data_IF_465405079701
#
_entry.id   IF_465405079701
#
_cell.length_a   1.000
_cell.length_b   1.000
_cell.length_c   1.000
_cell.angle_alpha   90.00
_cell.angle_beta   90.00
_cell.angle_gamma   90.00
#
_symmetry.space_group_name_H-M   'P 1'
#
loop_
_entity.id
_entity.type
_entity.pdbx_description
1 polymer ?
#
# COMPACT_ATOMS: atom_id res chain seq x y z
N UNK A 1 -2.74 5.35 11.08
CA UNK A 1 -4.00 4.52 11.64
C UNK A 1 -3.55 4.47 13.13
N UNK A 2 -2.24 3.73 13.29
CA UNK A 2 -1.23 3.77 15.04
C UNK A 2 -1.41 4.89 15.51
N UNK A 3 -0.82 5.79 14.94
CA UNK A 3 -1.00 7.31 15.77
C UNK A 3 -2.18 7.78 16.13
N UNK A 4 -3.14 7.80 15.20
CA UNK A 4 -3.96 8.58 15.51
C UNK A 4 -5.47 7.61 16.33
N UNK A 5 -5.74 6.69 16.08
CA UNK A 5 -6.63 5.91 16.65
C UNK A 5 -6.16 4.49 18.03
N UNK A 6 -5.04 4.16 18.12
CA UNK A 6 -4.63 3.13 18.96
C UNK A 6 -3.42 3.78 19.99
N UNK A 7 -3.77 3.16 21.22
CA UNK A 7 -3.22 4.21 22.46
C UNK A 7 -1.53 3.38 22.46
N UNK A 8 -0.79 4.16 22.35
CA UNK A 8 0.41 3.94 22.67
C UNK A 8 0.43 3.04 23.74
N UNK A 9 1.36 1.79 23.91
CA UNK A 9 1.48 0.59 24.52
C UNK A 9 2.83 0.21 23.96
N UNK A 10 2.42 -1.42 24.91
CA UNK A 10 3.45 -2.40 24.43
C UNK A 10 3.46 -2.85 22.97
N UNK A 11 2.47 -3.47 22.62
CA UNK A 11 2.01 -3.67 20.75
C UNK A 11 3.18 -2.64 20.19
N UNK A 12 2.77 -1.46 19.92
CA UNK A 12 4.19 -0.41 19.82
C UNK A 12 5.23 -0.14 19.49
N UNK A 13 5.28 0.06 20.75
CA UNK A 13 7.04 -0.17 21.33
C UNK A 13 7.31 -1.41 20.51
N UNK A 14 7.14 -2.54 21.22
CA UNK A 14 8.08 -3.67 20.59
C UNK A 14 7.54 -4.19 19.15
N UNK A 15 6.49 -3.27 18.11
CA UNK A 15 6.60 -3.61 17.14
C UNK A 15 7.51 -3.09 16.20
N UNK A 16 7.76 -1.61 16.76
CA UNK A 16 8.52 -0.62 16.53
C UNK A 16 10.35 -1.21 16.50
N UNK A 17 10.38 -1.11 17.80
CA UNK A 17 11.79 -1.34 18.55
C UNK A 17 12.34 -3.01 18.32
N UNK A 18 11.55 -3.97 18.33
CA UNK A 18 12.28 -5.32 17.85
C UNK A 18 11.60 -6.14 16.53
N UNK A 19 10.33 -6.20 16.16
CA UNK A 19 9.64 -6.56 15.30
C UNK A 19 9.86 -5.87 14.12
N UNK A 20 9.65 -5.01 13.49
CA UNK A 20 9.84 -4.57 12.61
C UNK A 20 12.01 -4.41 11.93
N UNK A 21 12.40 -4.16 12.56
CA UNK A 21 14.02 -4.05 12.77
C UNK A 21 14.52 -5.65 11.87
N UNK A 22 13.87 -6.60 12.57
CA UNK A 22 13.81 -8.18 12.86
C UNK A 22 13.36 -8.41 11.24
N UNK A 23 12.09 -8.14 11.12
CA UNK A 23 11.24 -9.01 9.88
C UNK A 23 12.25 -8.66 9.05
N UNK A 24 12.14 -6.85 8.74
CA UNK A 24 12.97 -5.82 7.25
C UNK A 24 13.96 -6.43 6.88
N UNK A 25 14.73 -7.06 7.94
CA UNK A 25 16.08 -7.49 7.57
C UNK A 25 16.49 -8.63 7.52
N UNK A 26 14.96 -9.84 7.39
CA UNK A 26 15.50 -11.13 7.27
C UNK A 26 16.37 -11.64 6.07
N UNK A 27 16.23 -11.18 4.49
CA UNK A 27 17.11 -11.34 3.52
C UNK A 27 18.34 -11.07 3.73
N UNK A 28 18.50 -10.04 4.22
CA UNK A 28 20.15 -9.37 4.86
C UNK A 28 20.74 -10.80 5.56
N UNK A 29 20.48 -10.85 6.79
CA UNK A 29 20.63 -11.64 7.27
C UNK A 29 21.05 -13.01 7.15
N UNK A 30 19.70 -13.66 6.41
CA UNK A 30 19.65 -14.77 5.00
C UNK A 30 21.28 -15.14 4.29
N UNK A 31 21.14 -14.36 3.60
CA UNK A 31 22.14 -14.03 2.30
C UNK A 31 23.48 -13.75 3.32
N UNK A 32 23.55 -13.54 4.40
CA UNK A 32 25.02 -13.23 5.22
C UNK A 32 25.45 -14.41 5.41
N UNK A 33 24.74 -15.72 5.69
CA UNK A 33 24.86 -16.77 6.39
C UNK A 33 24.81 -17.73 5.26
N UNK A 34 24.04 -17.57 4.16
CA UNK A 34 23.69 -18.47 2.78
C UNK A 34 24.13 -17.58 2.06
N UNK A 35 25.26 -17.56 1.14
CA UNK A 35 25.68 -17.30 0.06
C UNK A 35 24.69 -17.75 -1.39
N UNK A 36 23.98 -17.33 -1.70
CA UNK A 36 22.97 -17.59 -3.07
C UNK A 36 23.35 -17.39 -4.12
N UNK A 37 24.00 -17.94 -5.33
CA UNK A 37 24.29 -17.21 -6.41
C UNK A 37 22.97 -17.34 -7.32
N UNK A 38 22.35 -16.47 -7.70
CA UNK A 38 21.75 -16.43 -8.75
C UNK A 38 21.65 -15.95 -10.07
N UNK A 39 21.29 -16.88 -11.40
CA UNK A 39 21.76 -16.65 -12.53
C UNK A 39 21.47 -15.22 -12.91
N UNK A 40 22.71 -14.12 -13.36
CA UNK A 40 22.39 -12.84 -14.08
C UNK A 40 21.02 -12.05 -14.24
N UNK A 41 20.86 -13.00 -15.16
CA UNK A 41 19.47 -13.10 -15.91
C UNK A 41 18.09 -12.68 -14.86
N UNK A 42 18.11 -13.75 -13.75
CA UNK A 42 17.28 -13.52 -13.18
C UNK A 42 17.35 -12.63 -12.13
N UNK A 43 18.30 -11.82 -11.64
CA UNK A 43 18.82 -10.87 -10.43
C UNK A 43 18.33 -10.04 -11.83
N UNK A 44 18.58 -9.61 -12.79
CA UNK A 44 17.94 -8.39 -13.15
C UNK A 44 16.43 -8.32 -13.65
N UNK A 45 15.81 -9.69 -13.59
CA UNK A 45 14.34 -9.54 -13.52
C UNK A 45 13.52 -9.57 -12.64
N UNK A 46 14.53 -9.75 -11.42
CA UNK A 46 13.90 -9.60 -9.90
C UNK A 46 14.01 -8.26 -9.67
N UNK A 47 15.38 -7.83 -10.19
CA UNK A 47 15.87 -5.98 -10.09
C UNK A 47 15.08 -5.07 -10.55
N UNK A 48 13.98 -5.53 -12.08
CA UNK A 48 13.16 -4.72 -12.55
C UNK A 48 11.80 -4.87 -12.03
N UNK A 49 11.50 -6.36 -12.15
CA UNK A 49 10.37 -6.60 -11.18
C UNK A 49 10.41 -5.63 -9.89
N UNK A 50 11.33 -5.60 -8.89
CA UNK A 50 10.73 -4.24 -7.92
C UNK A 50 11.26 -3.26 -8.11
N UNK A 51 11.91 -2.60 -9.01
CA UNK A 51 11.70 -1.06 -9.27
C UNK A 51 10.70 -0.80 -10.51
N UNK A 52 8.98 -1.43 -10.89
CA UNK A 52 8.28 -1.48 -11.32
C UNK A 52 7.31 -1.48 -10.16
N UNK A 53 7.06 -2.40 -9.19
CA UNK A 53 6.60 -1.78 -7.46
C UNK A 53 7.12 -1.00 -7.12
N UNK A 54 8.45 -0.22 -6.91
CA UNK A 54 8.73 0.83 -6.85
C UNK A 54 8.13 2.03 -7.48
N UNK A 55 7.81 2.38 -8.54
CA UNK A 55 7.65 3.09 -9.85
C UNK A 55 5.83 2.97 -9.13
N UNK A 56 5.07 2.29 -9.23
CA UNK A 56 3.69 1.79 -8.86
C UNK A 56 3.43 2.57 -7.44
N UNK A 57 3.93 2.13 -6.82
CA UNK A 57 4.19 2.56 -5.08
C UNK A 57 4.06 4.48 -5.16
N UNK A 58 4.94 5.07 -5.51
CA UNK A 58 5.73 5.95 -5.69
C UNK A 58 5.14 6.78 -6.59
N UNK A 59 4.28 6.52 -7.63
CA UNK A 59 3.29 7.33 -8.48
C UNK A 59 2.13 7.47 -7.76
N UNK A 60 1.70 6.14 -7.29
CA UNK A 60 0.02 6.64 -6.37
C UNK A 60 0.48 7.32 -5.31
N UNK A 61 1.53 7.28 -4.99
CA UNK A 61 1.35 8.50 -3.17
C UNK A 61 1.49 10.10 -3.83
N UNK A 62 2.43 9.76 -4.77
CA UNK A 62 2.45 11.29 -5.65
C UNK A 62 1.30 11.76 -6.07
N UNK A 63 0.30 11.01 -6.83
CA UNK A 63 -1.04 11.11 -7.12
C UNK A 63 -1.81 11.59 -5.81
N UNK A 64 -1.79 10.88 -4.82
CA UNK A 64 -2.36 11.08 -3.90
C UNK A 64 -2.56 12.87 -3.14
N UNK A 65 -1.24 13.02 -3.15
CA UNK A 65 -0.22 13.95 -2.63
C UNK A 65 -0.93 15.77 -3.32
N UNK A 66 -0.35 15.30 -4.43
CA UNK A 66 -1.44 16.29 -5.23
C UNK A 66 -2.53 16.85 -5.87
N UNK A 67 -3.18 15.56 -5.56
CA UNK A 67 -4.86 15.65 -5.49
C UNK A 67 -5.22 16.64 -4.10
N UNK A 68 -4.94 16.17 -3.00
CA UNK A 68 -4.88 16.94 -1.80
C UNK A 68 -4.54 18.59 -1.69
N UNK A 69 -3.30 18.35 -2.10
CA UNK A 69 -2.58 20.18 -2.13
C UNK A 69 -3.28 20.96 -3.47
N UNK A 70 -3.34 20.68 -4.51
CA UNK A 70 -4.69 20.92 -5.66
C UNK A 70 -5.96 21.37 -5.69
N UNK A 71 -6.75 20.65 -4.50
CA UNK A 71 -7.73 20.72 -4.10
C UNK A 71 -8.66 19.93 -5.52
N UNK A 72 -8.10 18.97 -6.27
CA UNK A 72 -8.71 18.49 -7.14
C UNK A 72 -8.34 19.01 -8.31
N UNK A 73 -7.47 20.49 -8.79
CA UNK A 73 -7.83 21.25 -9.83
C UNK A 73 -6.85 20.84 -10.76
N UNK A 74 -6.29 19.54 -10.32
CA UNK A 74 -4.90 18.28 -11.08
C UNK A 74 -5.51 17.66 -12.51
N UNK A 75 -5.13 17.69 -13.61
CA UNK A 75 -5.13 16.96 -14.89
C UNK A 75 -3.94 16.24 -14.20
N UNK A 76 -4.47 14.54 -14.52
CA UNK A 76 -4.01 12.99 -14.58
C UNK A 76 -3.53 12.82 -15.22
N UNK A 77 -2.98 12.14 -16.12
CA UNK A 77 -2.12 11.38 -17.54
C UNK A 77 -3.48 12.33 -18.74
N UNK A 78 -3.48 13.64 -18.64
CA UNK A 78 -4.27 14.38 -19.78
C UNK A 78 -5.27 14.15 -19.95
N UNK A 79 -6.39 13.63 -19.03
CA UNK A 79 -7.87 13.55 -18.60
C UNK A 79 -8.34 14.80 -17.55
N UNK A 80 -9.11 15.34 -17.07
CA UNK A 80 -9.85 15.97 -16.05
C UNK A 80 -9.87 15.27 -14.91
N UNK A 81 -9.47 15.36 -14.34
CA UNK A 81 -9.23 14.12 -13.00
C UNK A 81 -10.92 13.83 -11.99
N UNK A 82 -11.13 12.69 -12.36
CA UNK A 82 -12.62 12.46 -11.83
C UNK A 82 -12.23 12.37 -10.45
N UNK A 83 -13.17 13.29 -9.64
CA UNK A 83 -13.41 12.96 -8.16
C UNK A 83 -14.86 12.82 -7.62
N UNK A 84 -15.26 12.31 -6.62
CA UNK A 84 -16.35 12.45 -6.08
C UNK A 84 -15.51 13.18 -4.59
N UNK A 85 -16.66 14.55 -4.18
CA UNK A 85 -16.76 15.22 -3.41
C UNK A 85 -17.27 14.32 -2.00
N UNK A 86 -16.79 14.19 -1.31
CA UNK A 86 -17.27 13.31 0.01
C UNK A 86 -17.53 14.65 1.47
N UNK A 87 -18.65 15.10 2.10
CA UNK A 87 -18.54 15.80 2.60
C UNK A 87 -18.90 15.06 4.57
N UNK A 88 -17.55 15.71 5.40
CA UNK A 88 -17.80 14.57 6.64
C UNK A 88 -18.02 15.78 7.66
N UNK A 89 -18.88 15.14 8.81
CA UNK A 89 -18.32 15.81 10.07
C UNK A 89 -16.78 15.24 10.96
N UNK A 90 -16.37 15.94 11.40
CA UNK A 90 -15.04 15.59 12.07
C UNK A 90 -15.74 15.20 13.79
N UNK A 91 -14.89 14.91 14.79
CA UNK A 91 -15.56 14.40 15.72
C UNK A 91 -15.48 15.98 16.60
N UNK A 92 -14.93 16.84 16.13
CA UNK A 92 -14.82 17.93 16.83
C UNK A 92 -16.34 18.46 16.54
N UNK A 93 -17.37 17.96 15.43
CA UNK A 93 -18.48 18.84 14.88
C UNK A 93 -18.28 19.68 13.86
N UNK A 94 -17.13 19.63 13.34
CA UNK A 94 -16.68 20.93 12.01
C UNK A 94 -17.20 19.89 10.66
N UNK A 95 -17.80 20.39 10.09
CA UNK A 95 -18.27 19.59 8.50
C UNK A 95 -16.78 20.03 7.84
N UNK A 96 -16.18 18.68 6.79
CA UNK A 96 -15.21 19.08 5.98
C UNK A 96 -15.89 18.51 4.67
N UNK A 97 -14.78 18.65 3.79
CA UNK A 97 -14.52 18.26 2.54
C UNK A 97 -13.31 17.58 2.40
N UNK A 98 -13.98 15.76 1.97
CA UNK A 98 -12.20 15.25 1.05
C UNK A 98 -12.91 15.29 -0.34
N UNK A 99 -11.68 15.01 -1.31
CA UNK A 99 -12.02 14.31 -2.32
C UNK A 99 -11.17 13.16 -2.72
N UNK A 100 -12.34 12.01 -3.28
CA UNK A 100 -12.24 10.50 -3.43
C UNK A 100 -11.78 10.32 -4.70
N UNK A 101 -10.02 10.34 -4.94
CA UNK A 101 -9.96 10.08 -6.41
C UNK A 101 -9.96 8.64 -7.07
N UNK A 102 -10.92 9.22 -8.36
CA UNK A 102 -10.98 7.81 -9.14
C UNK A 102 -10.55 8.00 -10.74
N UNK A 103 -9.10 8.71 -10.38
CA UNK A 103 -8.52 8.76 -11.88
C UNK A 103 -7.04 8.45 -12.04
N UNK A 104 -6.64 7.76 -12.92
CA UNK A 104 -5.01 6.86 -12.82
C UNK A 104 -5.05 5.59 -12.18
N UNK A 105 -4.04 5.44 -11.35
CA UNK A 105 -3.95 3.74 -10.95
C UNK A 105 -5.19 3.80 -9.63
N UNK A 106 -5.73 4.73 -9.17
CA UNK A 106 -6.86 4.81 -7.70
C UNK A 106 -7.92 4.64 -9.01
N UNK A 107 -8.26 4.79 -10.28
CA UNK A 107 -9.49 4.53 -10.61
C UNK A 107 -9.53 2.63 -11.22
N UNK A 108 -8.51 2.29 -10.91
CA UNK A 108 -8.45 0.89 -11.18
C UNK A 108 -8.82 0.04 -10.30
N UNK A 109 -7.68 0.19 -8.78
CA UNK A 109 -7.51 -0.38 -7.12
C UNK A 109 -7.77 0.51 -6.18
N UNK A 110 -8.01 0.14 -5.23
CA UNK A 110 -8.59 1.36 -4.18
C UNK A 110 -7.02 1.69 -3.63
N UNK A 111 -5.84 0.66 -3.31
CA UNK A 111 -5.03 0.72 -2.18
C UNK A 111 -3.87 0.04 -3.54
N UNK A 112 -3.59 1.41 -4.58
CA UNK A 112 -2.44 0.85 -5.66
C UNK A 112 -0.65 0.75 -4.83
N UNK A 113 -1.00 2.08 -4.07
CA UNK A 113 0.46 2.07 -3.06
C UNK A 113 0.65 0.62 -2.88
N UNK A 114 -0.17 -0.10 -1.96
CA UNK A 114 -0.13 -1.23 -1.12
C UNK A 114 0.10 -2.28 -2.44
N UNK A 115 -0.20 -2.69 -3.54
CA UNK A 115 0.36 -3.25 -4.72
C UNK A 115 1.40 -3.06 -4.96
N UNK A 116 2.08 -1.95 -5.28
CA UNK A 116 3.36 -1.65 -5.40
C UNK A 116 4.56 -2.16 -3.87
N UNK A 117 4.48 -1.94 -2.70
CA UNK A 117 5.09 -1.87 -1.53
C UNK A 117 5.41 -3.67 -1.70
N UNK A 118 3.89 -4.37 -1.95
CA UNK A 118 4.03 -6.08 -1.93
C UNK A 118 5.00 -6.47 -2.92
N UNK A 119 5.23 -5.70 -4.42
CA UNK A 119 5.79 -5.93 -5.03
C UNK A 119 6.95 -6.09 -5.26
N UNK A 120 7.79 -4.62 -4.41
CA UNK A 120 8.86 -4.49 -3.88
C UNK A 120 9.81 -5.74 -2.77
N UNK A 121 9.01 -5.97 -1.80
CA UNK A 121 9.02 -7.05 -0.70
C UNK A 121 9.43 -8.46 -1.34
N UNK A 122 7.99 -8.74 -2.18
CA UNK A 122 8.46 -9.96 -2.96
C UNK A 122 9.72 -10.19 -3.74
N UNK A 123 10.16 -8.51 -4.52
CA UNK A 123 11.27 -8.99 -5.35
C UNK A 123 12.11 -9.16 -4.15
N UNK A 124 12.35 -8.81 -3.50
CA UNK A 124 13.68 -8.33 -1.85
C UNK A 124 13.56 -10.02 -1.92
N UNK A 125 12.33 -10.73 -1.25
CA UNK A 125 12.15 -12.35 -0.82
C UNK A 125 13.03 -13.32 -2.29
N UNK A 126 12.83 -12.84 -3.69
CA UNK A 126 13.21 -13.28 -4.59
C UNK A 126 15.03 -13.27 -4.96
N UNK A 127 15.34 -12.44 -4.28
CA UNK A 127 17.15 -12.27 -4.19
C UNK A 127 17.62 -13.30 -2.86
N UNK A 128 16.67 -14.07 -2.77
CA UNK A 128 17.18 -15.09 -1.58
C UNK A 128 17.14 -16.39 -2.32
N UNK A 129 16.29 -16.79 -3.54
CA UNK A 129 15.95 -17.73 -4.06
C UNK A 129 14.68 -18.18 -3.28
N UNK A 130 14.78 -19.70 -4.15
CA UNK A 130 13.18 -20.67 -3.74
C UNK A 130 13.65 -21.80 -2.52
N UNK A 131 14.97 -22.07 -2.32
CA UNK A 131 15.89 -23.08 -1.21
C UNK A 131 15.44 -23.00 0.10
N UNK A 132 15.24 -21.85 0.67
CA UNK A 132 14.61 -22.10 1.72
C UNK A 132 13.16 -20.94 2.06
N UNK A 133 12.34 -21.20 3.14
CA UNK A 133 11.06 -20.41 3.19
C UNK A 133 11.34 -19.64 4.16
N UNK A 134 12.14 -19.16 4.90
CA UNK A 134 12.28 -18.32 5.89
C UNK A 134 12.38 -16.79 5.03
N UNK A 135 12.87 -15.82 4.30
CA UNK A 135 13.07 -15.40 3.97
C UNK A 135 11.89 -15.23 3.08
N UNK A 136 10.83 -15.74 2.40
CA UNK A 136 9.42 -15.61 2.19
C UNK A 136 8.61 -15.53 3.13
N UNK A 137 8.67 -15.56 4.25
CA UNK A 137 7.71 -15.46 5.69
C UNK A 137 7.71 -13.88 5.52
N UNK A 138 8.65 -13.07 5.47
CA UNK A 138 8.34 -11.57 5.41
C UNK A 138 7.19 -10.97 4.47
N UNK A 139 7.40 -11.59 3.07
CA UNK A 139 6.19 -11.62 2.21
C UNK A 139 5.13 -11.72 2.52
N UNK A 140 4.49 -12.81 2.95
CA UNK A 140 3.25 -13.53 3.95
C UNK A 140 3.08 -13.00 4.91
N UNK A 141 3.82 -12.18 5.71
CA UNK A 141 3.97 -11.31 6.73
C UNK A 141 3.08 -9.99 5.97
N UNK A 142 3.75 -9.08 5.15
CA UNK A 142 3.20 -8.50 4.68
C UNK A 142 2.13 -8.29 3.79
N UNK A 143 1.78 -9.45 3.13
CA UNK A 143 0.65 -9.76 2.64
C UNK A 143 -0.99 -9.92 3.49
N UNK A 144 -0.84 -10.14 4.37
CA UNK A 144 -1.72 -10.72 5.67
C UNK A 144 -1.63 -9.17 5.97
N UNK A 145 -0.64 -8.04 7.15
CA UNK A 145 -0.93 -7.40 6.95
C UNK A 145 -1.34 -6.48 6.35
N UNK A 146 -1.25 -5.75 5.02
CA UNK A 146 -1.66 -4.89 4.34
C UNK A 146 -3.34 -5.45 3.74
N UNK A 147 -3.38 -6.67 4.05
CA UNK A 147 -5.00 -7.38 3.46
C UNK A 147 -5.62 -6.75 4.66
N UNK A 148 -4.95 -7.07 5.78
CA UNK A 148 -6.02 -6.31 7.27
C UNK A 148 -6.46 -5.24 7.57
N UNK A 149 -4.93 -4.25 7.16
CA UNK A 149 -5.05 -2.93 6.58
C UNK A 149 -6.16 -2.10 5.86
N UNK A 150 -6.29 -3.03 4.60
CA UNK A 150 -7.13 -2.47 3.69
C UNK A 150 -8.65 -2.72 4.12
N UNK A 151 -9.20 -3.99 5.31
CA UNK A 151 -10.22 -3.85 5.52
C UNK A 151 -10.46 -3.04 6.61
N UNK A 152 -9.52 -2.58 7.51
CA UNK A 152 -9.63 -1.44 8.44
C UNK A 152 -10.28 0.24 7.64
N UNK A 153 -9.31 0.02 6.49
CA UNK A 153 -8.90 1.63 5.75
C UNK A 153 -10.33 1.90 5.11
N UNK A 154 -10.95 0.69 5.05
CA UNK A 154 -12.23 0.34 4.19
C UNK A 154 -13.47 0.61 5.09
N UNK A 155 -13.57 0.06 5.88
CA UNK A 155 -14.21 0.09 7.27
C UNK A 155 -14.68 1.80 8.07
N UNK A 156 -13.62 2.12 8.02
CA UNK A 156 -13.01 3.61 8.42
C UNK A 156 -13.49 4.80 7.23
N UNK A 157 -13.12 4.50 6.36
CA UNK A 157 -13.89 5.29 5.03
C UNK A 157 -15.23 4.86 5.11
N UNK A 158 -15.88 3.97 4.53
CA UNK A 158 -17.36 3.74 5.29
C UNK A 158 -17.98 4.10 6.09
N UNK A 159 -17.71 4.39 6.99
CA UNK A 159 -18.00 5.07 8.70
C UNK A 159 -18.01 6.53 8.28
N UNK A 160 -16.85 7.01 7.79
CA UNK A 160 -16.14 8.72 7.73
C UNK A 160 -16.81 9.12 6.10
N UNK A 161 -17.49 8.76 4.98
CA UNK A 161 -18.04 9.02 4.08
C UNK A 161 -18.94 8.20 3.47
N UNK A 162 -19.56 7.94 4.11
CA UNK A 162 -21.48 7.12 3.81
C UNK A 162 -21.29 6.66 2.04
N UNK A 163 -22.24 7.24 2.18
CA UNK A 163 -23.17 7.06 0.05
C UNK A 163 -21.83 7.63 -0.33
N UNK A 164 -20.92 8.33 -0.45
CA UNK A 164 -20.16 8.78 -1.71
C UNK A 164 -19.06 7.85 -1.57
N UNK A 165 -18.83 6.52 -0.32
CA UNK A 165 -17.68 5.64 -0.43
C UNK A 165 -18.21 4.71 -1.27
N UNK A 166 -19.58 4.25 -1.28
CA UNK A 166 -20.26 2.82 -1.69
C UNK A 166 -20.06 3.68 -3.46
N UNK A 167 -20.34 5.07 -3.86
CA UNK A 167 -20.61 5.17 -5.00
C UNK A 167 -18.92 4.76 -5.51
N UNK A 168 -17.87 5.54 -5.05
CA UNK A 168 -16.46 5.09 -4.86
C UNK A 168 -16.23 3.44 -5.08
N UNK A 169 -16.43 2.65 -4.05
CA UNK A 169 -16.76 1.37 -4.23
C UNK A 169 -16.90 0.47 -5.25
N UNK A 170 -18.31 1.24 -6.10
CA UNK A 170 -18.72 0.94 -7.15
C UNK A 170 -18.09 0.96 -8.42
N UNK A 171 -17.12 2.36 -8.01
CA UNK A 171 -16.32 3.08 -9.62
C UNK A 171 -15.35 1.92 -9.30
N UNK A 172 -14.93 2.05 -8.49
CA UNK A 172 -13.64 1.02 -8.35
C UNK A 172 -13.54 -0.40 -7.20
N UNK A 173 -13.94 -1.29 -8.16
CA UNK A 173 -13.94 -2.26 -7.15
C UNK A 173 -13.09 -3.27 -6.69
N UNK A 174 -11.78 -3.26 -6.96
CA UNK A 174 -10.80 -4.19 -6.52
C UNK A 174 -10.03 -3.29 -5.63
N UNK A 175 -9.46 -4.05 -4.56
CA UNK A 175 -8.97 -3.72 -3.22
C UNK A 175 -7.58 -3.45 -3.35
N UNK A 176 -6.84 -4.61 -4.12
CA UNK A 176 -5.34 -4.44 -4.48
C UNK A 176 -5.13 -5.09 -6.07
N UNK A 177 -5.74 -6.39 -6.29
CA UNK A 177 -4.88 -7.02 -7.31
C UNK A 177 -6.81 -6.91 -8.07
N UNK A 178 -6.32 -6.42 -9.51
CA UNK A 178 -7.60 -6.74 -10.24
C UNK A 178 -7.96 -7.92 -10.45
N UNK A 179 -9.39 -8.85 -10.62
CA UNK A 179 -9.66 -9.67 -10.74
C UNK A 179 -9.69 -10.88 -9.83
N UNK A 180 -9.17 -10.38 -8.64
CA UNK A 180 -8.89 -11.08 -7.32
C UNK A 180 -9.57 -10.64 -6.18
N UNK A 181 -8.75 -9.59 -5.86
CA UNK A 181 -9.05 -8.85 -4.41
C UNK A 181 -9.04 -7.03 -4.78
#
# INVERSE_FOLDING_TARGET
MDVCDEPFGFYFTWGSSVFFPTIYTLQTQYLALNPVELPTHLTILIFLFGVVGFIIYYTAMEQKNIVQDTNGKHSVAGRKAKFIRASYVTTDGVERESLLFCSGMWGHIRHPDYLGILIVTYAMCGLCGTGALLPWSEGAFATAFLAYRCVRDEKKCTGKYGEAWETYCRRVRWRLVPGLY
#
